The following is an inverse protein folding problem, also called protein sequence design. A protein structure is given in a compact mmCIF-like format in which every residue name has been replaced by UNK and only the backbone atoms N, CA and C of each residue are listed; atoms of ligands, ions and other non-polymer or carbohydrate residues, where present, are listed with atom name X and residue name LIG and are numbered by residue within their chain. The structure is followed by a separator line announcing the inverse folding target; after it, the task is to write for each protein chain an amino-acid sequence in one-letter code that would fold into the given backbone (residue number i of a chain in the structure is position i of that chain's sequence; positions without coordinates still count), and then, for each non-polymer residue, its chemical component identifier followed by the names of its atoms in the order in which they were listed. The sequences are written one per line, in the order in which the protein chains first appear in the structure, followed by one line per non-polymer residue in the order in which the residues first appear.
data_IF_397464073472
#
_entry.id   IF_397464073472
#
_cell.length_a   1.000
_cell.length_b   1.000
_cell.length_c   1.000
_cell.angle_alpha   90.00
_cell.angle_beta   90.00
_cell.angle_gamma   90.00
#
_symmetry.space_group_name_H-M   'P 1'
#
loop_
_entity.id
_entity.type
_entity.pdbx_description
1 polymer ?
#
# COMPACT_ATOMS: atom_id res chain seq x y z
N UNK A 1 -7.07 -19.19 -2.91
CA UNK A 1 -6.12 -18.49 -4.22
C UNK A 1 -5.13 -17.96 -3.24
N UNK A 2 -3.81 -17.84 -3.65
CA UNK A 2 -2.41 -17.92 -3.12
C UNK A 2 -2.39 -18.70 -1.94
N UNK A 3 -2.03 -19.87 -2.04
CA UNK A 3 -1.44 -20.54 -0.83
C UNK A 3 0.14 -21.49 -0.93
N UNK A 4 0.25 -20.98 -1.70
CA UNK A 4 1.84 -20.96 -2.48
C UNK A 4 2.76 -20.32 -3.15
N UNK A 5 3.88 -19.80 -1.69
CA UNK A 5 5.03 -18.80 -1.55
C UNK A 5 4.89 -18.08 -0.53
N UNK A 6 5.37 -17.15 -0.50
CA UNK A 6 5.36 -16.14 0.67
C UNK A 6 4.21 -15.08 0.88
N UNK A 7 3.10 -15.01 -0.10
CA UNK A 7 2.24 -13.53 -0.66
C UNK A 7 1.24 -13.74 0.75
N UNK A 8 1.24 -15.02 1.25
CA UNK A 8 -0.09 -15.02 2.38
C UNK A 8 0.76 -16.04 3.41
N UNK A 9 0.75 -15.37 4.32
CA UNK A 9 1.60 -16.44 5.38
C UNK A 9 0.69 -15.81 6.61
N UNK A 10 0.42 -16.90 7.65
CA UNK A 10 0.14 -16.60 9.39
C UNK A 10 0.87 -15.42 9.54
N UNK A 11 2.49 -15.70 9.33
CA UNK A 11 3.17 -14.10 9.95
C UNK A 11 3.96 -13.86 8.63
N UNK A 12 4.46 -12.76 8.84
CA UNK A 12 4.67 -12.27 7.86
C UNK A 12 5.38 -10.67 8.41
N UNK A 13 6.87 -10.12 7.89
CA UNK A 13 7.39 -9.29 8.64
C UNK A 13 6.80 -7.78 7.84
N UNK A 14 6.47 -6.64 8.75
CA UNK A 14 5.53 -5.54 8.08
C UNK A 14 6.74 -4.06 8.68
N UNK A 15 7.01 -3.36 7.97
CA UNK A 15 7.33 -1.99 8.66
C UNK A 15 6.55 -0.96 8.25
N UNK A 16 5.56 -0.45 9.49
CA UNK A 16 4.25 0.23 9.24
C UNK A 16 4.60 1.60 9.48
N UNK A 17 3.84 2.81 8.83
CA UNK A 17 4.38 3.93 9.04
C UNK A 17 2.84 4.56 9.75
N UNK A 18 2.92 5.32 11.02
CA UNK A 18 1.85 5.97 11.24
C UNK A 18 1.99 7.63 11.38
N UNK A 19 0.84 8.18 11.18
CA UNK A 19 1.19 9.98 11.62
C UNK A 19 -0.13 10.51 12.14
N UNK A 20 0.30 11.11 13.34
CA UNK A 20 -0.78 11.63 14.16
C UNK A 20 -0.88 13.11 13.64
N UNK A 21 -2.01 13.94 12.79
CA UNK A 21 -2.00 15.02 12.16
C UNK A 21 -3.31 15.21 12.60
N UNK A 22 -3.31 17.04 12.32
CA UNK A 22 -4.24 17.95 12.91
C UNK A 22 -5.37 17.65 11.41
N UNK A 23 -6.54 17.31 11.75
CA UNK A 23 -7.93 17.39 10.94
C UNK A 23 -7.40 18.03 9.21
N UNK A 24 -7.28 19.38 9.28
CA UNK A 24 -7.17 20.16 7.87
C UNK A 24 -6.08 19.47 7.06
N UNK A 25 -4.83 19.06 7.46
CA UNK A 25 -3.36 18.57 7.26
C UNK A 25 -4.09 16.64 6.40
N UNK A 26 -4.98 16.32 7.58
CA UNK A 26 -4.75 14.84 7.00
C UNK A 26 -4.93 14.63 5.47
N UNK A 27 -5.50 14.61 4.56
CA UNK A 27 -5.30 14.73 2.64
C UNK A 27 -4.27 14.99 2.27
N UNK A 28 -3.54 15.55 2.50
CA UNK A 28 -1.93 16.06 2.06
C UNK A 28 -1.51 15.21 3.00
N UNK A 29 -1.20 15.16 4.32
CA UNK A 29 -0.13 13.68 4.89
C UNK A 29 -0.75 12.64 4.20
N UNK A 30 -2.15 11.96 3.64
CA UNK A 30 -2.32 10.69 2.81
C UNK A 30 -1.32 10.96 1.43
N UNK A 31 -1.35 11.78 0.58
CA UNK A 31 -0.34 11.55 -0.23
C UNK A 31 0.88 11.90 -0.08
N UNK A 32 1.53 12.11 1.19
CA UNK A 32 2.75 12.54 1.55
C UNK A 32 3.31 10.87 2.03
N UNK A 33 2.55 10.38 2.93
CA UNK A 33 2.57 8.90 3.53
C UNK A 33 2.70 7.81 2.13
N UNK A 34 1.98 8.04 1.40
CA UNK A 34 1.44 7.19 0.01
C UNK A 34 2.70 7.56 -1.01
N UNK A 35 3.93 8.76 -0.84
CA UNK A 35 4.73 8.77 -1.64
C UNK A 35 5.80 8.18 -1.07
N UNK A 36 5.98 8.27 0.48
CA UNK A 36 7.10 7.41 1.20
C UNK A 36 7.40 5.48 0.93
N UNK A 37 5.88 5.59 0.52
CA UNK A 37 5.85 3.81 0.20
C UNK A 37 6.34 3.64 -1.00
N UNK A 38 5.86 4.47 -1.95
CA UNK A 38 6.45 4.55 -3.42
C UNK A 38 7.57 4.59 -3.61
N UNK A 39 8.74 5.43 -2.98
CA UNK A 39 9.74 5.93 -2.62
C UNK A 39 10.94 4.63 -2.47
N UNK A 40 10.39 3.85 -1.41
CA UNK A 40 10.99 2.10 -1.37
C UNK A 40 10.78 1.74 -2.38
N UNK A 41 10.16 1.46 -3.18
CA UNK A 41 9.84 0.59 -4.32
C UNK A 41 10.53 0.97 -5.76
N UNK A 42 10.37 2.70 -5.60
CA UNK A 42 11.60 3.51 -6.45
C UNK A 42 13.14 2.82 -6.40
N UNK A 43 13.49 3.20 -5.02
CA UNK A 43 14.41 2.96 -4.69
C UNK A 43 15.09 1.55 -4.84
N UNK A 44 14.36 0.56 -4.71
CA UNK A 44 14.33 -0.84 -4.92
C UNK A 44 14.85 -1.74 -6.44
N UNK A 45 13.86 -0.29 -7.53
CA UNK A 45 13.69 -0.50 -9.13
C UNK A 45 12.49 -1.32 -8.83
N UNK A 46 11.73 -2.13 -8.15
CA UNK A 46 10.75 -2.52 -8.64
C UNK A 46 9.68 -1.92 -9.11
N UNK A 47 9.40 -1.93 -10.24
CA UNK A 47 7.84 -1.92 -10.98
C UNK A 47 6.65 -1.94 -10.09
N UNK A 48 5.60 -1.13 -10.38
CA UNK A 48 4.26 -1.16 -9.52
C UNK A 48 3.45 -0.05 -9.99
N UNK A 49 2.26 0.27 -9.63
CA UNK A 49 1.18 0.89 -10.01
C UNK A 49 0.18 1.03 -8.92
N UNK A 50 -0.18 2.40 -8.37
CA UNK A 50 -1.12 3.12 -7.34
C UNK A 50 -2.50 3.06 -7.77
N UNK A 51 -3.51 2.58 -6.98
CA UNK A 51 -4.88 1.64 -7.08
C UNK A 51 -5.26 3.23 -5.68
N UNK A 52 -6.49 3.94 -6.25
CA UNK A 52 -7.18 4.41 -4.87
C UNK A 52 -8.41 3.46 -5.30
N UNK A 53 -8.86 2.92 -3.49
CA UNK A 53 -9.69 1.84 -3.66
C UNK A 53 -11.15 2.63 -4.13
N UNK A 54 -12.36 1.96 -4.47
CA UNK A 54 -13.68 1.88 -4.40
C UNK A 54 -13.98 1.75 -3.59
N UNK A 55 -15.35 2.48 -2.88
CA UNK A 55 -16.08 2.39 -1.62
C UNK A 55 -16.72 0.67 -1.40
N UNK A 56 -16.53 -0.10 -1.89
CA UNK A 56 -16.73 -1.49 -1.70
C UNK A 56 -15.43 -2.74 -1.13
N UNK A 57 -14.31 -1.80 -1.40
CA UNK A 57 -12.98 -2.59 -0.68
C UNK A 57 -12.50 -1.76 -0.49
N UNK A 58 -12.61 -0.74 0.33
CA UNK A 58 -11.92 -0.15 1.64
C UNK A 58 -12.00 -0.91 2.92
N UNK A 59 -11.45 -0.81 3.58
CA UNK A 59 -11.02 -1.62 5.24
C UNK A 59 -11.92 -0.53 5.57
N UNK A 60 -12.26 -1.16 7.22
CA UNK A 60 -13.97 -0.79 8.34
C UNK A 60 -13.41 0.84 8.46
N UNK A 61 -12.13 1.11 8.85
CA UNK A 61 -12.21 2.32 9.23
C UNK A 61 -11.19 3.32 8.42
N UNK A 62 -11.44 3.02 6.79
CA UNK A 62 -10.63 4.32 6.40
C UNK A 62 -11.67 5.30 5.85
N UNK A 63 -11.65 6.24 5.22
CA UNK A 63 -12.41 7.25 4.08
C UNK A 63 -11.87 7.22 2.79
N UNK A 64 -10.22 7.23 2.53
CA UNK A 64 -10.28 6.96 1.46
C UNK A 64 -8.56 6.06 1.81
N UNK A 65 -8.14 5.48 0.80
CA UNK A 65 -6.90 4.27 0.72
C UNK A 65 -6.35 4.61 -0.75
N UNK A 66 -5.54 4.89 -0.60
CA UNK A 66 -4.33 3.72 -2.00
C UNK A 66 -3.70 2.38 -1.46
N UNK A 67 -3.40 1.88 -2.15
CA UNK A 67 -2.74 0.43 -2.67
C UNK A 67 -1.69 1.00 -3.52
N UNK A 68 -0.50 0.15 -3.59
CA UNK A 68 0.46 0.03 -4.29
C UNK A 68 1.12 -1.37 -4.04
N UNK A 69 0.41 -2.26 -5.86
CA UNK A 69 1.18 -3.39 -6.25
C UNK A 69 2.03 -3.52 -6.96
N UNK A 70 2.70 -4.07 -6.37
CA UNK A 70 3.81 -4.40 -7.09
C UNK A 70 4.13 -5.55 -8.22
N UNK A 71 4.94 -5.76 -9.34
CA UNK A 71 5.20 -6.37 -10.86
C UNK A 71 5.40 -7.68 -9.94
N UNK A 72 5.07 -8.95 -10.16
CA UNK A 72 5.20 -10.43 -9.64
C UNK A 72 5.40 -11.07 -11.26
N UNK A 73 6.68 -10.90 -12.10
CA UNK A 73 6.66 -11.75 -13.39
C UNK A 73 6.29 -13.28 -13.51
N UNK A 74 6.00 -13.88 -12.50
CA UNK A 74 5.64 -15.42 -12.77
C UNK A 74 4.06 -15.47 -12.54
N UNK A 75 3.45 -14.18 -12.32
CA UNK A 75 1.78 -14.21 -12.34
C UNK A 75 1.49 -13.04 -12.77
N UNK A 76 2.60 -13.04 -13.61
CA UNK A 76 2.02 -11.98 -14.81
C UNK A 76 0.86 -10.82 -14.80
N UNK A 77 1.76 -10.31 -13.47
CA UNK A 77 0.58 -9.08 -12.91
C UNK A 77 1.87 -8.30 -11.80
#
# INVERSE_FOLDING_TARGET
RDTRGLIRMHQFDKVEMVQIVRPEDSMAALEEMTGHAEKVLQLLGLPYRKIILCTGDMGFGACKTYDLEVWIPAQNT
#
